data_IF_970909800616
#
_entry.id   IF_970909800616
#
_cell.length_a   1.000
_cell.length_b   1.000
_cell.length_c   1.000
_cell.angle_alpha   90.00
_cell.angle_beta   90.00
_cell.angle_gamma   90.00
#
_symmetry.space_group_name_H-M   'P 1'
#
loop_
_entity.id
_entity.type
_entity.pdbx_description
1 polymer ?
#
# COMPACT_ATOMS: atom_id res chain seq x y z
N UNK A 1 14.24 -14.13 11.06
CA UNK A 1 12.45 -13.58 11.86
C UNK A 1 11.99 -13.12 10.52
N UNK A 2 10.39 -13.13 10.60
CA UNK A 2 9.49 -12.54 9.87
C UNK A 2 8.42 -12.11 10.86
N UNK A 3 7.87 -10.62 10.90
CA UNK A 3 7.51 -9.94 11.78
C UNK A 3 5.90 -9.37 11.67
N UNK A 4 5.49 -9.54 9.93
CA UNK A 4 4.33 -9.00 9.51
C UNK A 4 3.19 -10.27 8.94
N UNK A 5 2.25 -10.17 8.55
CA UNK A 5 1.49 -11.09 8.32
C UNK A 5 1.02 -10.61 7.31
N UNK A 6 1.03 -9.21 6.37
CA UNK A 6 0.56 -9.06 5.51
C UNK A 6 1.66 -8.02 4.72
N UNK A 7 1.58 -8.12 3.58
CA UNK A 7 2.72 -7.47 2.52
C UNK A 7 1.62 -6.51 1.85
N UNK A 8 1.95 -4.85 1.60
CA UNK A 8 1.57 -4.28 0.94
C UNK A 8 2.52 -3.59 -0.52
N UNK A 9 2.62 -4.37 -1.64
CA UNK A 9 3.53 -4.07 -2.77
C UNK A 9 2.94 -2.79 -3.53
N UNK A 10 4.39 -1.35 -3.75
CA UNK A 10 4.33 -0.57 -4.19
C UNK A 10 4.73 -1.26 -5.42
N UNK A 11 4.29 -0.90 -6.73
CA UNK A 11 4.43 -1.18 -7.68
C UNK A 11 4.58 0.22 -9.18
N UNK A 12 5.81 0.41 -9.19
CA UNK A 12 5.74 1.80 -10.41
C UNK A 12 4.88 1.69 -11.84
N UNK A 13 4.01 3.01 -12.57
CA UNK A 13 3.39 2.14 -13.19
C UNK A 13 4.19 2.71 -14.73
N UNK A 14 5.54 1.94 -14.82
CA UNK A 14 6.14 2.57 -15.92
C UNK A 14 6.92 0.99 -16.05
N UNK A 15 7.51 0.81 -17.33
CA UNK A 15 7.90 -0.84 -18.14
C UNK A 15 8.28 -1.58 -17.05
N UNK A 16 9.02 -1.38 -15.86
CA UNK A 16 9.73 -2.50 -15.67
C UNK A 16 8.70 -2.89 -14.25
N UNK A 17 7.80 -1.96 -14.02
CA UNK A 17 6.63 -2.26 -13.54
C UNK A 17 6.31 -3.67 -12.80
N UNK A 18 5.86 -4.41 -13.94
CA UNK A 18 4.91 -5.39 -13.94
C UNK A 18 5.78 -6.67 -13.73
N UNK A 19 7.08 -6.40 -14.33
CA UNK A 19 8.30 -7.76 -13.90
C UNK A 19 8.58 -7.57 -12.71
N UNK A 20 8.54 -6.30 -12.27
CA UNK A 20 9.25 -5.95 -10.86
C UNK A 20 8.09 -6.63 -9.73
N UNK A 21 7.15 -6.39 -9.82
CA UNK A 21 6.08 -7.19 -9.29
C UNK A 21 5.64 -8.69 -8.76
N UNK A 22 6.00 -8.82 -10.27
CA UNK A 22 5.92 -10.64 -10.22
C UNK A 22 7.23 -10.98 -9.42
N UNK A 23 8.32 -10.45 -9.71
CA UNK A 23 9.55 -11.00 -8.96
C UNK A 23 9.31 -11.31 -7.47
N UNK A 24 8.67 -10.43 -6.90
CA UNK A 24 8.21 -9.58 -6.06
C UNK A 24 7.46 -10.76 -5.03
N UNK A 25 6.44 -10.82 -6.01
CA UNK A 25 5.64 -12.68 -5.66
C UNK A 25 6.10 -13.72 -5.20
N UNK A 26 7.43 -13.81 -6.33
CA UNK A 26 8.24 -15.04 -6.08
C UNK A 26 9.10 -15.21 -4.49
N UNK A 27 9.64 -13.69 -4.49
CA UNK A 27 9.98 -13.38 -2.76
C UNK A 27 9.61 -13.52 -1.92
N UNK A 28 8.19 -13.56 -1.82
CA UNK A 28 7.17 -13.89 -0.80
C UNK A 28 6.90 -15.02 -0.56
N UNK A 29 6.30 -15.96 -2.04
CA UNK A 29 7.24 -17.03 -1.71
C UNK A 29 8.01 -17.94 -1.30
N UNK A 30 8.82 -17.18 -1.68
CA UNK A 30 10.07 -17.64 -1.13
C UNK A 30 10.38 -17.66 0.38
N UNK A 31 10.15 -16.22 1.00
CA UNK A 31 10.35 -16.26 2.42
C UNK A 31 8.97 -17.39 3.12
N UNK A 32 8.17 -17.56 2.33
CA UNK A 32 7.13 -18.30 3.38
C UNK A 32 7.59 -19.79 3.32
N UNK A 33 7.98 -20.25 2.19
CA UNK A 33 9.19 -21.27 2.24
C UNK A 33 10.03 -21.21 3.34
N UNK A 34 10.88 -20.21 3.58
CA UNK A 34 12.35 -20.75 4.41
C UNK A 34 11.66 -20.72 5.43
N UNK A 35 11.00 -19.81 5.81
CA UNK A 35 10.95 -19.43 7.63
C UNK A 35 9.59 -19.75 8.18
N UNK A 36 8.57 -20.55 7.09
CA UNK A 36 7.36 -21.57 7.95
C UNK A 36 6.45 -20.06 8.22
N UNK A 37 6.38 -19.28 7.17
CA UNK A 37 5.10 -17.84 7.69
C UNK A 37 3.94 -18.20 6.35
N UNK A 38 3.38 -17.86 6.69
CA UNK A 38 1.77 -17.04 5.60
C UNK A 38 2.11 -15.75 5.85
N UNK A 39 2.98 -14.88 5.15
CA UNK A 39 3.17 -14.18 4.64
C UNK A 39 1.61 -13.70 3.65
N UNK A 40 0.48 -12.67 3.42
CA UNK A 40 0.05 -12.12 2.77
C UNK A 40 0.58 -11.28 1.81
N UNK A 41 0.35 -11.36 0.49
CA UNK A 41 0.37 -9.83 -0.36
C UNK A 41 -1.23 -9.44 -0.53
N UNK A 42 -1.52 -8.11 0.22
CA UNK A 42 -2.55 -8.00 0.75
C UNK A 42 -3.15 -6.64 -0.18
N UNK A 43 -2.29 -6.03 -0.41
CA UNK A 43 -2.08 -4.94 -1.46
C UNK A 43 -1.10 -5.16 -2.59
N UNK A 44 -1.24 -4.39 -3.96
CA UNK A 44 -0.73 -3.36 -4.57
C UNK A 44 -1.06 -2.64 -4.79
N UNK A 45 -0.28 -1.40 -4.72
CA UNK A 45 0.07 -0.29 -4.91
C UNK A 45 0.31 0.34 -5.94
N UNK A 46 -0.40 0.60 -7.17
CA UNK A 46 0.46 1.25 -8.33
C UNK A 46 0.63 3.14 -7.71
N UNK A 47 1.72 2.78 -8.00
CA UNK A 47 2.62 4.59 -7.77
C UNK A 47 3.52 5.04 -9.14
N UNK A 48 3.60 6.08 -8.79
CA UNK A 48 4.04 6.98 -9.30
C UNK A 48 3.08 7.00 -10.79
N UNK A 49 2.19 7.40 -10.76
CA UNK A 49 0.88 7.06 -11.80
C UNK A 49 0.89 8.28 -12.78
N UNK A 50 1.06 8.25 -13.76
CA UNK A 50 1.14 9.84 -14.54
C UNK A 50 -0.09 9.34 -15.56
N UNK A 51 -1.00 10.40 -15.66
CA UNK A 51 -2.43 10.10 -16.42
C UNK A 51 -2.62 10.45 -17.28
N UNK A 52 -1.34 11.62 -18.18
CA UNK A 52 -1.38 11.87 -19.58
C UNK A 52 -0.55 10.45 -20.09
N UNK A 53 0.48 9.79 -19.50
CA UNK A 53 0.98 9.10 -20.85
C UNK A 53 0.20 7.67 -20.56
N UNK A 54 0.29 7.50 -21.81
CA UNK A 54 -0.43 6.00 -22.86
C UNK A 54 0.49 4.83 -21.88
N UNK A 55 1.62 4.89 -21.80
CA UNK A 55 2.56 3.72 -21.26
C UNK A 55 1.99 3.66 -20.25
N UNK A 56 2.01 4.40 -18.89
CA UNK A 56 1.60 4.40 -17.53
C UNK A 56 0.09 4.38 -17.52
N UNK A 57 -1.06 4.40 -18.42
CA UNK A 57 -2.05 3.73 -18.39
C UNK A 57 -2.03 2.16 -18.66
N UNK A 58 -1.23 1.72 -19.65
CA UNK A 58 -1.83 0.82 -20.39
C UNK A 58 -0.97 -0.63 -18.92
N UNK A 59 -0.14 -0.16 -18.05
CA UNK A 59 0.91 -0.76 -17.35
C UNK A 59 -0.16 -0.97 -16.15
N UNK A 60 -0.61 0.23 -15.54
CA UNK A 60 -1.89 0.22 -15.02
C UNK A 60 -2.79 -0.93 -15.31
N UNK A 61 -3.25 -0.92 -16.32
CA UNK A 61 -4.50 -1.54 -16.85
C UNK A 61 -4.38 -3.38 -16.90
N UNK A 62 -2.94 -3.27 -17.33
CA UNK A 62 -2.21 -4.82 -17.22
C UNK A 62 -2.55 -5.40 -16.17
N UNK A 63 -1.81 -4.31 -14.86
CA UNK A 63 -1.91 -4.60 -13.42
C UNK A 63 -2.66 -5.48 -13.25
N UNK A 64 -4.26 -4.10 -13.21
CA UNK A 64 -5.26 -3.86 -12.39
C UNK A 64 -6.16 -5.35 -13.18
N UNK A 65 -5.43 -5.58 -14.97
CA UNK A 65 -6.66 -6.97 -14.69
C UNK A 65 -6.21 -8.44 -14.69
N UNK A 66 -4.32 -8.45 -13.88
CA UNK A 66 -4.33 -9.83 -13.84
C UNK A 66 -4.07 -9.84 -12.09
N UNK A 67 -4.09 -8.76 -10.78
CA UNK A 67 -4.44 -8.60 -10.14
C UNK A 67 -5.51 -8.07 -9.13
N UNK A 68 -6.60 -7.74 -10.17
CA UNK A 68 -7.89 -7.25 -9.98
C UNK A 68 -8.27 -7.01 -8.41
N UNK A 69 -8.86 -8.02 -7.47
CA UNK A 69 -9.31 -7.71 -5.78
C UNK A 69 -7.80 -7.27 -5.17
N UNK A 70 -6.82 -7.20 -5.69
CA UNK A 70 -5.42 -7.15 -4.71
C UNK A 70 -5.11 -5.70 -4.80
N UNK A 71 -5.51 -4.94 -6.43
CA UNK A 71 -4.72 -3.81 -6.75
C UNK A 71 -5.56 -2.47 -6.30
N UNK A 72 -5.17 -1.12 -5.25
CA UNK A 72 -5.81 -0.33 -5.32
C UNK A 72 -5.74 1.19 -6.35
N UNK A 73 -6.50 1.95 -6.05
CA UNK A 73 -6.55 3.17 -6.82
C UNK A 73 -4.94 3.52 -7.05
N UNK A 74 -4.82 4.19 -7.81
CA UNK A 74 -3.31 4.52 -8.02
C UNK A 74 -2.68 5.82 -7.43
N UNK A 75 -1.45 5.55 -6.67
CA UNK A 75 -1.14 7.17 -6.28
C UNK A 75 -0.29 7.91 -7.89
N UNK A 76 -1.16 9.08 -7.70
CA UNK A 76 -1.16 9.83 -8.67
C UNK A 76 0.71 10.90 -8.55
N UNK A 77 1.82 10.83 -10.10
CA UNK A 77 2.40 11.73 -9.82
C UNK A 77 2.07 12.87 -9.27
N UNK A 78 2.81 13.45 -8.16
CA UNK A 78 2.34 15.01 -7.25
C UNK A 78 3.53 15.85 -6.70
N UNK A 79 4.42 17.06 -7.49
CA UNK A 79 4.59 17.70 -6.64
C UNK A 79 4.96 17.75 -5.50
N UNK A 80 3.79 17.69 -4.67
CA UNK A 80 3.51 17.82 -3.05
C UNK A 80 4.33 16.84 -2.38
N UNK A 81 3.87 15.57 -2.88
CA UNK A 81 4.71 14.15 -2.42
C UNK A 81 5.97 14.59 -2.06
N UNK A 82 7.30 15.27 -3.11
CA UNK A 82 8.68 15.28 -2.72
C UNK A 82 9.00 16.61 -1.99
N UNK A 83 7.91 17.74 -2.25
CA UNK A 83 8.03 18.74 -1.28
C UNK A 83 7.52 18.52 0.12
N UNK A 84 6.62 17.65 0.18
CA UNK A 84 6.51 17.32 2.10
C UNK A 84 7.32 16.37 2.62
N UNK A 85 8.06 15.95 1.83
CA UNK A 85 9.36 14.79 2.10
C UNK A 85 10.54 15.42 2.43
N UNK A 86 10.56 16.86 1.36
CA UNK A 86 11.83 17.50 1.55
C UNK A 86 11.50 18.49 2.89
N UNK A 87 10.32 18.31 3.99
CA UNK A 87 10.20 19.31 4.12
C UNK A 87 9.95 18.56 6.19
N UNK A 88 10.38 17.07 5.36
CA UNK A 88 9.98 15.89 6.78
C UNK A 88 8.30 16.05 7.22
N UNK A 89 7.23 16.39 6.54
CA UNK A 89 5.78 16.43 6.98
C UNK A 89 5.59 15.10 5.86
N UNK A 90 4.56 14.49 6.53
CA UNK A 90 3.32 13.19 5.73
C UNK A 90 2.79 14.19 4.81
N UNK A 91 2.50 14.14 3.79
CA UNK A 91 1.74 14.74 2.84
C UNK A 91 0.43 14.44 3.31
N UNK A 92 -0.28 14.28 4.11
CA UNK A 92 -1.57 14.01 4.56
C UNK A 92 -1.85 15.49 6.08
N UNK A 93 -0.50 16.21 6.46
CA UNK A 93 -0.27 17.17 7.28
C UNK A 93 0.20 18.40 6.01
N UNK A 94 1.21 17.62 5.07
CA UNK A 94 1.75 19.08 4.57
C UNK A 94 0.68 19.69 3.05
N UNK A 95 0.43 18.89 2.79
CA UNK A 95 -0.86 19.11 0.96
C UNK A 95 -1.96 18.19 1.41
N UNK A 96 -2.83 17.97 2.30
CA UNK A 96 -4.26 17.29 2.04
C UNK A 96 -4.80 17.09 0.87
N UNK A 97 -5.41 18.36 0.56
CA UNK A 97 -6.08 18.97 -0.40
C UNK A 97 -5.67 18.39 -1.71
N UNK A 98 -3.95 18.44 -1.76
CA UNK A 98 -3.42 17.76 -3.29
C UNK A 98 -3.61 16.44 -3.89
N UNK A 99 -3.50 16.19 -4.94
CA UNK A 99 -3.64 15.51 -5.64
C UNK A 99 -3.18 13.57 -4.58
N UNK A 100 -1.70 13.86 -4.29
CA UNK A 100 -1.06 13.28 -3.57
C UNK A 100 -1.86 12.91 -2.36
N UNK A 101 -1.71 13.87 -1.75
CA UNK A 101 -2.82 13.78 -0.53
C UNK A 101 -4.09 13.49 -0.55
N UNK A 102 -5.07 13.12 -1.75
CA UNK A 102 -6.60 12.74 -1.39
C UNK A 102 -6.00 11.28 -1.94
N UNK A 103 -5.03 10.68 -2.47
CA UNK A 103 -4.87 9.27 -3.33
C UNK A 103 -4.14 8.58 -2.09
N UNK A 104 -3.14 9.04 -1.11
CA UNK A 104 -3.16 8.40 0.22
C UNK A 104 -4.13 8.37 0.63
N UNK A 105 -5.10 9.24 1.19
CA UNK A 105 -6.28 9.46 1.83
C UNK A 105 -7.74 8.28 1.97
N UNK A 106 -7.42 7.99 0.31
CA UNK A 106 -7.91 6.85 -0.39
C UNK A 106 -7.33 5.26 0.07
N UNK A 107 -6.40 5.64 -0.18
CA UNK A 107 -5.57 4.28 0.51
C UNK A 107 -6.14 3.84 1.73
N UNK A 108 -5.72 4.99 2.46
CA UNK A 108 -5.78 4.41 4.12
C UNK A 108 -6.99 3.96 4.20
N UNK A 109 -8.10 4.47 3.78
CA UNK A 109 -10.01 4.32 3.71
C UNK A 109 -9.64 2.80 3.65
N UNK A 110 -9.20 2.07 2.03
CA UNK A 110 -9.06 0.54 1.52
C UNK A 110 -8.36 -0.16 2.63
N UNK A 111 -6.83 0.30 3.58
CA UNK A 111 -6.37 -0.55 4.20
C UNK A 111 -6.86 -0.47 4.95
N UNK A 112 -7.43 0.04 5.51
CA UNK A 112 -8.34 -0.07 7.12
C UNK A 112 -9.54 -0.66 7.21
N UNK A 113 -10.37 -0.46 5.79
CA UNK A 113 -11.38 -1.63 5.89
C UNK A 113 -10.93 -2.81 5.16
N UNK A 114 -10.13 -3.40 5.14
CA UNK A 114 -9.85 -4.44 4.70
C UNK A 114 -8.96 -5.39 5.69
N UNK A 115 -8.20 -4.72 6.83
CA UNK A 115 -7.89 -5.23 8.39
C UNK A 115 -9.30 -6.52 8.36
N UNK A 116 -10.12 -5.99 8.86
CA UNK A 116 -11.43 -7.37 9.18
C UNK A 116 -11.10 -8.45 8.43
N UNK A 117 -10.74 -8.41 7.29
CA UNK A 117 -10.49 -9.61 6.36
C UNK A 117 -9.70 -10.63 6.31
N UNK A 118 -8.28 -10.03 7.34
CA UNK A 118 -7.32 -10.73 7.89
C UNK A 118 -6.95 -11.30 9.15
N UNK A 119 -7.95 -11.06 9.92
CA UNK A 119 -7.97 -11.35 11.09
C UNK A 119 -7.11 -9.96 12.01
N UNK A 120 -6.73 -9.06 11.40
CA UNK A 120 -5.92 -8.21 12.22
C UNK A 120 -7.12 -7.38 13.36
N UNK A 121 -7.34 -7.13 14.62
CA UNK A 121 -7.62 -6.52 15.43
C UNK A 121 -7.05 -4.83 14.72
N UNK A 122 -7.21 -3.92 15.32
CA UNK A 122 -7.08 -2.56 14.70
C UNK A 122 -5.71 -2.06 16.19
N UNK A 123 -5.02 -1.56 15.93
CA UNK A 123 -4.00 -1.45 16.73
C UNK A 123 -4.62 0.19 17.96
N UNK A 124 -5.64 0.94 17.25
CA UNK A 124 -6.32 1.89 17.56
C UNK A 124 -7.43 1.18 19.15
N UNK A 125 -7.95 -0.24 18.74
CA UNK A 125 -8.68 -1.00 19.69
C UNK A 125 -7.71 -1.33 20.85
N UNK A 126 -6.66 -1.84 20.25
CA UNK A 126 -5.82 -2.42 21.25
C UNK A 126 -5.30 -1.60 22.21
N UNK A 127 -5.04 -0.11 21.69
CA UNK A 127 -4.55 1.27 22.75
C UNK A 127 -6.00 1.49 23.21
N UNK A 128 -6.90 1.50 23.20
CA UNK A 128 -8.55 1.79 24.10
C UNK A 128 -8.62 0.59 25.08
N UNK A 129 -8.60 -0.98 24.89
CA UNK A 129 -8.34 -1.46 26.48
C UNK A 129 -7.41 -1.66 27.20
N UNK A 130 -6.07 -1.11 26.93
CA UNK A 130 -5.17 -1.00 27.76
C UNK A 130 -5.34 0.62 28.61
N UNK A 131 -6.05 1.51 28.49
CA UNK A 131 -7.00 2.79 29.55
C UNK A 131 -7.76 2.05 30.01
N UNK A 132 -8.47 1.29 29.85
CA UNK A 132 -9.29 0.82 30.82
C UNK A 132 -8.83 -0.45 31.86
N UNK A 133 -7.78 -1.06 31.85
CA UNK A 133 -7.00 -2.05 32.34
C UNK A 133 -6.28 -1.05 33.78
N UNK A 134 -6.22 0.04 33.49
CA UNK A 134 -5.21 0.95 34.42
C UNK A 134 -5.95 1.41 35.26
N UNK A 135 -7.02 1.68 35.45
CA UNK A 135 -8.09 2.14 36.48
C UNK A 135 -9.12 1.78 37.10
N UNK A 136 -8.68 0.19 37.01
CA UNK A 136 -8.89 -0.99 37.67
C UNK A 136 -8.47 -1.56 38.68
#
# INVERSE_FOLDING_TARGET
MVYCSEAIVPVSTDPLGKDALEKMILVVQKINEVFDHDLIVSKIVPTMHDTRTKTSKGILNEIQSEFYQTVTDPIRMNSKLREGAARHKPVLKYARSSNGGKDYAKLVKVVMRDEKKYGLTPIIEMNGRKAEEQEA
#
